data_IF_311217891304
#
_entry.id   IF_311217891304
#
_cell.length_a   1.000
_cell.length_b   1.000
_cell.length_c   1.000
_cell.angle_alpha   90.00
_cell.angle_beta   90.00
_cell.angle_gamma   90.00
#
_symmetry.space_group_name_H-M   'P 1'
#
loop_
_entity.id
_entity.type
_entity.pdbx_description
1 polymer ?
#
# COMPACT_ATOMS: atom_id res chain seq x y z
N UNK A 1 25.94 -7.84 -7.08
CA UNK A 1 25.97 -9.35 -6.27
C UNK A 1 24.24 -9.21 -6.28
N UNK A 2 23.62 -10.27 -6.93
CA UNK A 2 21.93 -10.97 -6.71
C UNK A 2 21.08 -10.64 -5.21
N UNK A 3 20.49 -9.73 -5.05
CA UNK A 3 20.01 -9.49 -3.45
C UNK A 3 18.86 -10.69 -3.40
N UNK A 4 17.87 -10.71 -2.47
CA UNK A 4 17.04 -11.74 -2.13
C UNK A 4 16.54 -12.78 -3.25
N UNK A 5 16.37 -12.13 -4.61
CA UNK A 5 15.52 -12.74 -5.28
C UNK A 5 17.10 -13.20 -6.16
N UNK A 6 16.56 -14.51 -6.64
CA UNK A 6 17.57 -15.36 -7.32
C UNK A 6 17.35 -15.76 -8.62
N UNK A 7 18.14 -15.45 -9.69
CA UNK A 7 17.99 -15.77 -11.08
C UNK A 7 17.18 -17.28 -11.02
N UNK A 8 15.93 -17.51 -12.00
CA UNK A 8 15.80 -19.14 -12.69
C UNK A 8 16.60 -19.09 -13.63
N UNK A 9 17.20 -20.61 -13.64
CA UNK A 9 18.28 -20.94 -14.82
C UNK A 9 17.63 -21.07 -16.12
N UNK A 10 15.98 -21.89 -15.59
CA UNK A 10 14.90 -22.36 -16.80
C UNK A 10 14.88 -20.93 -17.42
N UNK A 11 13.73 -19.74 -16.78
CA UNK A 11 13.53 -18.39 -17.29
C UNK A 11 14.49 -17.93 -17.50
N UNK A 12 15.83 -17.30 -17.74
CA UNK A 12 17.37 -16.83 -18.43
C UNK A 12 17.25 -18.15 -19.24
N UNK A 13 17.42 -19.65 -19.39
CA UNK A 13 17.82 -20.45 -20.55
C UNK A 13 16.52 -19.79 -21.93
N UNK A 14 15.40 -19.85 -21.06
CA UNK A 14 14.49 -19.58 -21.91
C UNK A 14 14.63 -18.07 -22.68
N UNK A 15 14.82 -17.09 -21.97
CA UNK A 15 14.69 -15.81 -22.44
C UNK A 15 16.16 -15.52 -23.21
N UNK A 16 17.03 -16.33 -23.22
CA UNK A 16 17.91 -16.43 -24.22
C UNK A 16 17.50 -17.21 -25.56
N UNK A 17 16.94 -18.41 -25.95
CA UNK A 17 16.20 -18.84 -26.39
C UNK A 17 15.62 -17.53 -27.38
N UNK A 18 14.75 -17.10 -26.51
CA UNK A 18 13.90 -16.03 -27.13
C UNK A 18 14.52 -14.87 -28.11
N UNK A 19 15.60 -14.08 -27.74
CA UNK A 19 16.73 -13.32 -28.43
C UNK A 19 17.14 -14.42 -29.59
N UNK A 20 17.72 -15.53 -29.21
CA UNK A 20 18.29 -16.35 -30.39
C UNK A 20 17.27 -16.67 -31.76
N UNK A 21 16.19 -16.89 -31.08
CA UNK A 21 14.77 -16.91 -32.03
C UNK A 21 14.38 -15.44 -32.80
N UNK A 22 14.46 -14.10 -31.96
CA UNK A 22 13.94 -13.06 -32.36
C UNK A 22 14.89 -12.45 -33.44
N UNK A 23 16.67 -12.65 -33.20
CA UNK A 23 17.66 -12.62 -34.26
C UNK A 23 17.79 -13.72 -35.56
N UNK A 24 16.93 -14.53 -35.50
CA UNK A 24 16.98 -15.40 -36.68
C UNK A 24 18.25 -16.71 -36.73
N UNK A 25 18.84 -16.74 -35.87
CA UNK A 25 19.85 -17.55 -35.32
C UNK A 25 19.69 -18.68 -35.38
N UNK A 26 20.89 -19.79 -35.57
CA UNK A 26 21.07 -21.26 -35.07
C UNK A 26 21.77 -20.98 -34.23
N UNK A 27 21.97 -21.98 -33.15
CA UNK A 27 22.19 -22.27 -31.81
C UNK A 27 24.00 -22.46 -31.94
N UNK A 28 24.17 -22.79 -33.24
CA UNK A 28 25.71 -22.53 -33.77
C UNK A 28 25.82 -21.09 -33.94
N UNK A 29 25.81 -20.41 -34.89
CA UNK A 29 26.03 -19.11 -34.50
C UNK A 29 25.49 -18.07 -33.89
N UNK A 30 24.61 -18.48 -32.57
CA UNK A 30 24.81 -17.87 -31.89
C UNK A 30 25.81 -18.19 -30.58
N UNK A 31 25.77 -19.45 -30.30
CA UNK A 31 27.08 -19.60 -29.34
C UNK A 31 28.17 -19.13 -30.29
N UNK A 32 28.99 -19.26 -31.44
CA UNK A 32 30.00 -18.65 -32.06
C UNK A 32 30.40 -17.07 -31.75
N UNK A 33 28.53 -16.26 -31.90
CA UNK A 33 28.62 -15.23 -31.55
C UNK A 33 28.98 -14.20 -30.40
N UNK A 34 28.89 -15.38 -29.34
CA UNK A 34 28.84 -14.98 -28.05
C UNK A 34 30.36 -15.67 -27.23
N UNK A 35 31.12 -16.48 -28.15
CA UNK A 35 32.57 -17.23 -28.10
C UNK A 35 32.52 -18.38 -27.76
N UNK A 36 31.22 -18.82 -27.81
CA UNK A 36 31.23 -20.39 -26.81
C UNK A 36 30.84 -21.34 -28.02
N UNK A 37 30.84 -22.82 -27.77
CA UNK A 37 30.74 -23.69 -28.28
C UNK A 37 29.31 -24.20 -28.42
N UNK A 38 28.67 -24.98 -29.78
CA UNK A 38 27.24 -25.32 -29.48
C UNK A 38 26.47 -25.99 -28.55
N UNK A 39 27.53 -26.69 -27.43
CA UNK A 39 26.84 -27.89 -27.00
C UNK A 39 27.13 -26.50 -25.50
N UNK A 40 27.90 -25.53 -25.25
CA UNK A 40 27.79 -24.55 -23.79
C UNK A 40 26.64 -23.87 -23.93
N UNK A 41 26.33 -23.41 -25.11
CA UNK A 41 25.10 -22.37 -25.42
C UNK A 41 23.88 -23.06 -25.57
N UNK A 42 23.85 -24.49 -25.69
CA UNK A 42 22.88 -25.50 -25.64
C UNK A 42 22.19 -26.00 -23.98
N UNK A 43 23.62 -25.93 -23.04
CA UNK A 43 23.32 -25.85 -22.23
C UNK A 43 22.13 -24.83 -21.06
N UNK A 44 22.81 -23.35 -21.31
CA UNK A 44 22.41 -22.50 -20.48
C UNK A 44 20.92 -22.54 -21.47
N UNK A 45 20.60 -22.39 -22.86
CA UNK A 45 19.72 -22.57 -23.11
C UNK A 45 18.37 -23.14 -22.81
N UNK A 46 18.73 -24.40 -22.36
CA UNK A 46 17.67 -25.88 -21.64
C UNK A 46 17.54 -25.69 -20.21
N UNK A 47 18.22 -24.50 -19.86
CA UNK A 47 18.40 -24.26 -18.14
C UNK A 47 19.40 -24.97 -17.58
N UNK A 48 20.14 -26.33 -18.03
CA UNK A 48 20.55 -26.70 -17.21
C UNK A 48 21.53 -26.58 -16.48
N UNK A 49 22.31 -24.92 -16.84
CA UNK A 49 23.47 -24.37 -15.90
C UNK A 49 22.72 -23.39 -16.30
N UNK A 50 23.28 -22.10 -14.80
CA UNK A 50 22.61 -20.25 -15.49
C UNK A 50 23.92 -20.10 -16.05
N UNK A 51 23.24 -19.31 -17.03
CA UNK A 51 24.55 -18.47 -17.90
C UNK A 51 25.40 -17.92 -16.77
N UNK A 52 26.99 -17.60 -17.26
CA UNK A 52 27.73 -16.10 -16.70
C UNK A 52 27.02 -15.24 -16.78
N UNK A 53 27.74 -14.02 -15.87
CA UNK A 53 27.06 -12.99 -16.19
C UNK A 53 28.11 -12.23 -17.45
N UNK A 54 29.32 -12.29 -17.94
CA UNK A 54 30.17 -11.97 -19.00
C UNK A 54 29.39 -12.80 -20.56
N UNK A 55 28.62 -13.78 -20.31
CA UNK A 55 27.56 -14.05 -21.24
C UNK A 55 26.30 -13.95 -21.31
N UNK A 56 25.47 -12.80 -20.34
CA UNK A 56 24.49 -12.03 -20.33
C UNK A 56 24.78 -11.01 -21.09
N UNK A 57 25.77 -10.38 -20.84
CA UNK A 57 26.25 -9.23 -20.93
C UNK A 57 26.47 -9.15 -22.34
N UNK A 58 27.09 -9.93 -23.31
CA UNK A 58 27.54 -10.31 -24.63
C UNK A 58 25.80 -9.98 -25.30
N UNK A 59 25.00 -10.91 -24.54
CA UNK A 59 23.81 -11.32 -25.12
C UNK A 59 22.94 -9.68 -24.98
N UNK A 60 23.06 -8.95 -23.80
CA UNK A 60 22.45 -7.90 -23.67
C UNK A 60 23.16 -6.84 -24.53
N UNK A 61 24.41 -7.15 -25.26
CA UNK A 61 24.86 -5.57 -26.02
C UNK A 61 24.35 -6.20 -27.64
N UNK A 62 23.82 -7.70 -28.00
CA UNK A 62 23.34 -8.24 -28.93
C UNK A 62 22.10 -7.93 -29.30
N UNK A 63 21.15 -7.86 -28.15
CA UNK A 63 19.82 -7.52 -28.00
C UNK A 63 19.34 -6.16 -28.31
N UNK A 64 20.10 -5.35 -27.47
CA UNK A 64 19.41 -4.08 -26.49
C UNK A 64 18.87 -4.37 -25.48
N UNK A 65 18.24 -5.28 -24.66
CA UNK A 65 18.00 -5.88 -23.43
C UNK A 65 18.84 -5.93 -22.49
N UNK A 66 18.08 -4.91 -21.36
CA UNK A 66 18.87 -4.73 -20.05
C UNK A 66 19.51 -6.06 -19.63
N UNK A 67 20.73 -6.36 -19.17
CA UNK A 67 20.92 -7.44 -17.94
C UNK A 67 19.96 -8.24 -17.56
N UNK A 68 19.06 -7.15 -16.59
CA UNK A 68 18.30 -7.63 -15.39
C UNK A 68 16.42 -8.60 -16.32
N UNK A 69 16.69 -7.85 -17.40
CA UNK A 69 15.86 -8.33 -18.03
C UNK A 69 15.56 -9.89 -18.23
N UNK A 70 17.07 -10.47 -18.72
CA UNK A 70 17.61 -11.94 -18.67
C UNK A 70 17.26 -12.84 -17.59
N UNK A 71 17.64 -12.11 -16.19
CA UNK A 71 17.84 -13.05 -14.99
C UNK A 71 16.01 -12.84 -14.63
N UNK A 72 15.18 -11.89 -14.52
CA UNK A 72 13.85 -11.19 -13.73
C UNK A 72 13.15 -11.02 -14.94
N UNK A 73 13.46 -11.12 -15.88
CA UNK A 73 12.20 -11.03 -16.99
C UNK A 73 11.72 -9.15 -16.79
N UNK A 74 10.02 -8.85 -17.10
CA UNK A 74 9.87 -7.66 -17.14
C UNK A 74 10.15 -6.95 -15.55
N UNK A 75 10.27 -5.63 -15.58
CA UNK A 75 10.59 -5.47 -14.03
C UNK A 75 9.10 -5.31 -12.92
N UNK A 76 8.09 -5.32 -13.53
CA UNK A 76 6.80 -5.71 -12.82
C UNK A 76 6.93 -7.44 -12.84
N UNK A 77 7.27 -8.41 -13.37
CA UNK A 77 7.55 -9.24 -13.01
C UNK A 77 8.38 -9.72 -11.94
N UNK A 78 10.05 -9.08 -11.93
CA UNK A 78 10.65 -9.08 -10.48
C UNK A 78 9.93 -8.13 -9.42
N UNK A 79 9.74 -7.15 -9.73
CA UNK A 79 8.64 -6.50 -8.00
C UNK A 79 7.79 -7.79 -7.55
N UNK A 80 6.82 -8.11 -8.86
CA UNK A 80 5.90 -9.63 -8.10
C UNK A 80 6.84 -10.77 -7.65
N UNK A 81 7.51 -10.32 -7.98
CA UNK A 81 8.26 -12.43 -7.83
C UNK A 81 8.90 -11.83 -6.39
N UNK A 82 9.39 -10.89 -6.60
CA UNK A 82 10.24 -9.99 -4.96
C UNK A 82 9.10 -10.18 -3.72
N UNK A 83 8.21 -9.71 -4.43
CA UNK A 83 7.07 -9.42 -3.63
C UNK A 83 6.67 -10.79 -2.81
N UNK A 84 6.34 -11.86 -3.60
CA UNK A 84 5.52 -13.46 -3.41
C UNK A 84 6.86 -13.90 -2.07
N UNK A 85 8.15 -13.67 -2.83
CA UNK A 85 9.37 -14.53 -2.21
C UNK A 85 9.44 -13.51 -0.53
N UNK A 86 8.97 -12.04 0.25
CA UNK A 86 8.21 -11.10 0.89
C UNK A 86 7.15 -11.91 1.65
N UNK A 87 6.11 -12.73 1.08
CA UNK A 87 5.09 -13.42 1.57
C UNK A 87 3.83 -13.00 0.90
N UNK A 88 3.90 -11.73 0.58
CA UNK A 88 3.13 -10.90 0.24
C UNK A 88 1.68 -11.42 -0.85
N UNK A 89 1.68 -12.88 -0.57
CA UNK A 89 0.94 -13.40 -1.99
C UNK A 89 -0.71 -13.20 -1.75
N UNK A 90 -1.47 -12.78 -0.23
CA UNK A 90 -2.87 -12.68 -0.35
C UNK A 90 -2.54 -11.28 -0.86
N UNK A 91 -1.95 -10.62 -0.55
CA UNK A 91 -2.28 -9.03 -1.14
C UNK A 91 -2.23 -8.87 -2.62
N UNK A 92 -1.41 -10.09 -3.19
CA UNK A 92 -1.08 -9.77 -5.00
C UNK A 92 -2.16 -10.31 -5.31
N UNK A 93 -2.67 -11.53 -4.72
CA UNK A 93 -4.04 -12.14 -5.31
C UNK A 93 -5.30 -11.47 -5.37
N UNK A 94 -5.37 -9.98 -4.25
CA UNK A 94 -6.38 -8.99 -4.41
C UNK A 94 -5.99 -7.63 -5.34
N UNK A 95 -4.99 -7.57 -5.14
CA UNK A 95 -4.06 -6.23 -5.93
C UNK A 95 -3.06 -6.69 -6.93
N UNK A 96 -3.29 -7.23 -7.87
CA UNK A 96 -2.14 -7.79 -8.91
C UNK A 96 -1.57 -6.49 -9.92
N UNK A 97 -2.27 -5.53 -9.90
CA UNK A 97 -1.79 -4.08 -9.81
C UNK A 97 -0.65 -4.02 -9.23
N UNK A 98 -0.57 -3.95 -7.79
CA UNK A 98 0.77 -2.97 -6.84
C UNK A 98 2.08 -3.37 -8.06
N UNK A 99 2.98 -4.41 -8.65
CA UNK A 99 3.67 -4.45 -8.91
C UNK A 99 4.08 -3.05 -10.59
N UNK A 100 2.48 -3.06 -10.89
CA UNK A 100 2.59 -1.93 -11.83
C UNK A 100 3.07 -0.55 -11.20
N UNK A 101 2.00 -0.58 -10.18
CA UNK A 101 1.89 0.91 -9.27
C UNK A 101 3.45 1.43 -8.85
N UNK A 102 4.29 0.29 -8.14
CA UNK A 102 5.52 0.32 -7.72
C UNK A 102 6.20 0.84 -9.19
N UNK A 103 6.28 0.65 -10.03
CA UNK A 103 7.04 0.53 -11.48
C UNK A 103 7.06 2.15 -12.02
N UNK A 104 5.55 2.55 -11.81
CA UNK A 104 5.15 3.49 -12.24
C UNK A 104 6.09 4.81 -11.04
N UNK A 105 6.02 4.22 -9.70
CA UNK A 105 6.75 5.10 -8.72
C UNK A 105 7.80 5.52 -9.21
N UNK A 106 8.57 4.16 -9.11
CA UNK A 106 10.39 4.79 -9.81
C UNK A 106 10.33 5.48 -11.19
N UNK A 107 9.58 5.25 -11.86
CA UNK A 107 9.57 5.65 -13.51
C UNK A 107 9.60 7.48 -13.70
N UNK A 108 8.04 7.46 -12.82
CA UNK A 108 7.70 9.25 -12.85
C UNK A 108 7.64 9.96 -11.38
N UNK A 109 7.73 9.34 -10.61
CA UNK A 109 8.10 9.77 -9.35
C UNK A 109 9.17 10.42 -8.76
N UNK A 110 9.26 11.05 -7.56
CA UNK A 110 10.07 12.02 -6.71
C UNK A 110 11.58 11.02 -6.55
N UNK A 111 11.61 9.73 -6.76
CA UNK A 111 12.61 8.82 -6.93
C UNK A 111 13.29 8.29 -8.15
N UNK A 112 13.40 9.73 -9.03
CA UNK A 112 14.32 9.86 -10.46
C UNK A 112 15.95 9.87 -9.32
N UNK A 113 16.15 9.53 -8.57
CA UNK A 113 17.84 9.45 -7.74
C UNK A 113 18.44 8.69 -8.04
N UNK A 114 20.21 9.17 -8.27
CA UNK A 114 20.63 8.17 -8.76
C UNK A 114 20.75 7.11 -7.94
N UNK A 115 21.04 6.13 -8.50
CA UNK A 115 21.54 5.11 -7.72
C UNK A 115 19.98 3.87 -6.97
N UNK A 116 18.98 4.31 -7.59
CA UNK A 116 17.80 3.14 -7.42
C UNK A 116 17.99 1.61 -8.12
N UNK A 117 18.76 1.64 -9.33
CA UNK A 117 18.94 0.40 -10.08
C UNK A 117 20.04 -0.74 -9.53
N UNK A 118 20.39 -1.54 -9.37
CA UNK A 118 21.36 -2.63 -9.52
C UNK A 118 22.08 -2.25 -10.75
N UNK A 119 23.58 -3.17 -10.48
CA UNK A 119 24.45 -3.48 -11.68
C UNK A 119 23.55 -4.05 -12.63
N UNK A 120 22.49 -4.65 -12.52
CA UNK A 120 21.79 -4.85 -13.79
C UNK A 120 20.84 -4.17 -14.47
N UNK A 121 20.37 -2.72 -13.72
CA UNK A 121 19.37 -2.28 -14.33
C UNK A 121 17.75 -2.30 -13.64
N UNK A 122 17.99 -2.88 -12.73
CA UNK A 122 16.78 -3.27 -11.88
C UNK A 122 16.56 -2.70 -10.68
N UNK A 123 15.29 -2.23 -10.21
CA UNK A 123 15.14 -1.91 -8.85
C UNK A 123 15.75 -2.26 -7.82
N UNK A 124 16.38 -1.60 -7.10
CA UNK A 124 16.87 -2.40 -5.54
C UNK A 124 15.73 -2.82 -4.82
N UNK A 125 15.66 -3.99 -4.36
CA UNK A 125 15.02 -4.20 -3.03
C UNK A 125 14.39 -3.17 -2.13
N UNK A 126 15.44 -2.42 -1.52
CA UNK A 126 15.29 -1.61 -1.07
C UNK A 126 14.59 -0.31 -1.01
N UNK A 127 14.76 -0.22 -2.38
CA UNK A 127 13.25 0.91 -2.87
C UNK A 127 11.75 0.36 -3.20
N UNK A 128 12.25 -1.10 -3.89
CA UNK A 128 11.11 -1.74 -3.65
C UNK A 128 10.15 -1.78 -2.54
N UNK A 129 10.97 -1.74 -1.33
CA UNK A 129 10.36 -2.08 0.42
C UNK A 129 9.44 -0.40 0.18
N UNK A 130 10.34 0.65 0.23
CA UNK A 130 10.05 2.18 0.09
C UNK A 130 8.40 2.33 -0.54
N UNK A 131 8.43 2.12 -1.76
CA UNK A 131 7.21 1.99 -2.16
C UNK A 131 6.19 1.17 -1.47
N UNK A 132 6.82 0.34 -1.45
CA UNK A 132 5.00 -0.52 -1.11
C UNK A 132 5.00 -0.30 0.08
N UNK A 133 6.14 -0.25 1.29
CA UNK A 133 5.34 0.61 2.43
C UNK A 133 4.15 1.14 2.19
N UNK A 134 3.93 2.27 1.83
CA UNK A 134 2.78 3.21 1.46
C UNK A 134 1.29 2.79 0.91
N UNK A 135 2.01 1.85 0.03
CA UNK A 135 1.02 1.26 -1.08
C UNK A 135 0.41 0.22 0.42
N UNK A 136 1.35 -0.47 0.84
CA UNK A 136 1.04 -1.98 1.80
C UNK A 136 -0.02 -1.02 2.67
N UNK A 137 0.06 0.07 3.59
CA UNK A 137 -0.70 0.56 4.64
C UNK A 137 -1.69 0.98 4.45
N UNK A 138 -2.05 1.60 3.04
CA UNK A 138 -3.26 2.05 2.57
C UNK A 138 -4.33 0.82 2.28
N UNK A 139 -3.40 -0.43 1.76
CA UNK A 139 -4.72 -1.47 1.01
C UNK A 139 -4.76 -2.23 2.04
N UNK A 140 -4.30 -2.28 3.01
CA UNK A 140 -4.11 -3.08 4.50
C UNK A 140 -5.25 -2.14 5.27
N UNK A 141 -5.50 -1.34 4.90
CA UNK A 141 -6.08 -0.14 6.38
C UNK A 141 -7.83 0.14 5.04
N UNK A 142 -7.53 -0.36 4.09
CA UNK A 142 -8.95 -0.62 3.24
C UNK A 142 -9.54 -1.87 3.48
N UNK A 143 -8.48 -2.48 3.79
CA UNK A 143 -8.94 -4.19 3.62
C UNK A 143 -9.40 -4.54 5.23
N UNK A 144 -9.11 -3.67 6.16
CA UNK A 144 -9.32 -4.27 7.50
C UNK A 144 -10.79 -3.28 7.49
N UNK A 145 -10.96 -2.23 7.05
CA UNK A 145 -12.32 -1.71 6.87
C UNK A 145 -13.24 -2.22 6.55
N UNK A 146 -12.90 -3.15 5.43
CA UNK A 146 -14.18 -4.15 4.79
C UNK A 146 -14.36 -5.09 5.60
N UNK A 147 -13.32 -5.41 6.55
CA UNK A 147 -14.15 -6.50 7.60
C UNK A 147 -14.54 -5.89 8.61
N UNK A 148 -14.47 -5.15 9.22
CA UNK A 148 -15.15 -4.11 9.99
C UNK A 148 -16.58 -4.20 9.88
N UNK A 149 -16.92 -3.37 8.70
CA UNK A 149 -17.78 -3.28 7.90
C UNK A 149 -18.84 -4.26 7.84
N UNK A 150 -18.04 -5.51 7.08
CA UNK A 150 -18.90 -6.94 7.38
C UNK A 150 -19.41 -7.36 8.61
N UNK A 151 -18.24 -7.48 9.37
CA UNK A 151 -18.61 -7.55 10.99
C UNK A 151 -20.01 -6.91 11.42
N UNK A 152 -19.83 -5.85 11.03
CA UNK A 152 -20.73 -4.97 11.96
C UNK A 152 -22.20 -5.28 11.15
N UNK A 153 -22.16 -5.83 9.99
CA UNK A 153 -23.54 -6.15 9.42
C UNK A 153 -24.22 -7.66 9.52
N UNK A 154 -23.30 -8.23 9.34
CA UNK A 154 -23.22 -9.47 10.07
C UNK A 154 -23.67 -10.17 11.39
N UNK A 155 -23.36 -9.15 12.42
CA UNK A 155 -23.13 -9.28 13.74
C UNK A 155 -23.25 -8.29 14.98
N UNK A 156 -24.22 -7.30 14.31
CA UNK A 156 -24.33 -6.38 15.33
C UNK A 156 -26.38 -5.84 14.58
N UNK A 157 -26.66 -5.57 15.75
CA UNK A 157 -28.26 -4.47 15.37
C UNK A 157 -27.75 -3.20 15.62
N UNK A 158 -26.69 -2.29 14.65
CA UNK A 158 -26.24 -1.10 14.54
C UNK A 158 -26.96 -0.39 13.58
N UNK A 159 -27.67 0.72 13.70
CA UNK A 159 -28.70 1.35 12.60
C UNK A 159 -27.66 1.37 11.69
N UNK A 160 -28.20 1.40 10.50
CA UNK A 160 -27.25 1.80 9.08
C UNK A 160 -26.15 3.11 9.03
N UNK A 161 -27.26 3.58 9.51
CA UNK A 161 -26.28 5.15 9.92
C UNK A 161 -25.46 4.97 10.44
N UNK A 162 -25.24 4.55 11.03
CA UNK A 162 -23.82 4.41 12.35
C UNK A 162 -22.64 3.05 12.36
N UNK A 163 -23.31 2.23 11.26
CA UNK A 163 -22.23 1.35 11.01
C UNK A 163 -21.22 2.19 9.90
N UNK A 164 -21.49 2.97 9.23
CA UNK A 164 -19.99 3.36 8.20
C UNK A 164 -19.42 4.01 9.45
N UNK A 165 -19.58 5.26 10.46
CA UNK A 165 -18.75 5.51 11.85
C UNK A 165 -18.15 4.46 12.09
N UNK A 166 -18.77 3.59 12.39
CA UNK A 166 -18.04 2.34 13.94
C UNK A 166 -17.28 1.88 12.78
N UNK A 167 -17.39 1.58 11.36
CA UNK A 167 -16.31 0.49 10.58
C UNK A 167 -14.98 1.51 10.67
N UNK A 168 -15.13 2.86 10.18
CA UNK A 168 -13.92 3.98 10.38
C UNK A 168 -13.22 4.05 11.66
N UNK A 169 -13.64 4.06 12.92
CA UNK A 169 -13.38 4.04 14.30
C UNK A 169 -12.68 2.18 14.74
N UNK A 170 -13.04 1.36 14.29
CA UNK A 170 -13.00 0.10 14.50
C UNK A 170 -11.51 -0.32 13.37
N UNK A 171 -11.70 0.10 11.92
CA UNK A 171 -10.62 0.20 11.17
C UNK A 171 -8.97 0.79 11.86
N UNK A 172 -9.47 2.02 12.42
CA UNK A 172 -8.64 3.14 13.13
C UNK A 172 -7.85 2.00 14.10
N UNK A 173 -8.94 1.93 15.10
CA UNK A 173 -8.20 1.02 16.19
C UNK A 173 -7.77 -0.29 15.76
N UNK A 174 -7.82 -1.10 15.12
CA UNK A 174 -7.11 -2.18 15.04
C UNK A 174 -5.65 -1.63 13.83
N UNK A 175 -5.62 -0.38 13.21
CA UNK A 175 -4.43 -0.20 12.34
C UNK A 175 -3.70 0.37 13.36
N UNK A 176 -4.21 0.81 14.67
CA UNK A 176 -3.14 1.23 15.72
C UNK A 176 -2.79 0.60 16.58
N UNK A 177 -3.61 -1.36 16.81
CA UNK A 177 -2.73 -1.93 16.65
C UNK A 177 -1.96 -2.85 15.88
N UNK A 178 -2.01 -2.77 14.92
CA UNK A 178 -0.84 -2.93 14.11
C UNK A 178 -0.05 -2.40 13.87
N UNK A 179 0.35 -0.74 14.18
CA UNK A 179 1.02 -0.09 13.50
C UNK A 179 2.09 -0.35 15.42
N UNK A 180 1.54 -0.59 16.42
CA UNK A 180 1.88 -0.97 17.36
C UNK A 180 2.88 -2.18 17.96
N UNK A 181 2.01 -3.03 17.03
CA UNK A 181 2.46 -4.73 17.42
C UNK A 181 3.12 -5.31 16.30
N UNK A 182 2.55 -4.94 14.72
CA UNK A 182 2.90 -5.56 13.73
C UNK A 182 2.61 -7.31 13.65
N UNK A 183 1.63 -7.57 14.41
CA UNK A 183 1.00 -9.30 14.82
C UNK A 183 0.23 -9.21 13.50
N UNK A 184 -0.38 -8.93 12.77
CA UNK A 184 -0.88 -9.59 11.74
C UNK A 184 -0.56 -8.72 9.95
N UNK A 185 -0.88 -9.91 9.00
CA UNK A 185 -0.31 -9.54 7.87
C UNK A 185 -1.40 -9.02 7.06
N UNK A 186 -1.63 -8.49 5.85
CA UNK A 186 -2.55 -8.40 4.51
C UNK A 186 -3.19 -10.21 4.70
N UNK A 187 -4.74 -10.38 4.28
CA UNK A 187 -4.73 -11.80 4.66
C UNK A 187 -5.03 -12.55 5.46
N UNK A 188 -4.74 -12.18 6.72
CA UNK A 188 -4.93 -12.93 8.02
C UNK A 188 -6.40 -12.57 8.82
N UNK A 189 -7.14 -12.54 7.50
CA UNK A 189 -8.66 -12.36 8.21
C UNK A 189 -9.22 -12.67 9.50
N UNK A 190 -8.99 -14.05 9.89
CA UNK A 190 -9.36 -14.61 11.06
C UNK A 190 -8.86 -13.41 12.26
N UNK A 191 -7.46 -13.34 12.26
CA UNK A 191 -6.55 -12.64 13.58
C UNK A 191 -7.50 -11.15 13.26
N UNK A 192 -7.16 -10.44 12.29
CA UNK A 192 -8.26 -9.19 11.81
C UNK A 192 -9.33 -9.09 12.89
N UNK A 193 -10.26 -10.36 12.59
CA UNK A 193 -11.58 -10.06 12.37
C UNK A 193 -11.80 -10.66 14.17
N UNK A 194 -11.14 -11.15 14.78
CA UNK A 194 -10.83 -11.34 16.14
C UNK A 194 -10.79 -10.29 16.94
N UNK A 195 -9.90 -9.47 16.67
CA UNK A 195 -8.86 -8.10 17.00
C UNK A 195 -10.31 -7.46 16.63
N UNK A 196 -10.98 -6.97 15.68
CA UNK A 196 -12.35 -6.38 15.06
C UNK A 196 -13.81 -6.19 16.27
N UNK A 197 -13.65 -7.83 16.67
CA UNK A 197 -14.70 -8.50 17.65
C UNK A 197 -14.22 -8.29 19.23
N UNK A 198 -12.97 -7.90 19.71
CA UNK A 198 -12.61 -7.53 20.49
C UNK A 198 -13.00 -5.91 20.78
N UNK A 199 -12.39 -5.07 19.68
CA UNK A 199 -12.61 -3.60 19.72
C UNK A 199 -14.53 -3.49 19.89
N UNK A 200 -14.78 -4.30 19.29
CA UNK A 200 -16.20 -3.95 19.20
C UNK A 200 -16.93 -4.08 20.52
N UNK A 201 -16.57 -5.53 21.06
CA UNK A 201 -17.26 -5.57 22.33
C UNK A 201 -16.45 -5.05 23.58
N UNK A 202 -15.42 -3.93 23.43
CA UNK A 202 -14.84 -3.81 24.70
C UNK A 202 -15.47 -2.44 24.62
N UNK A 203 -15.61 -1.56 23.68
CA UNK A 203 -15.89 -0.20 23.30
C UNK A 203 -17.26 0.18 22.78
N UNK A 204 -17.16 -0.24 22.08
CA UNK A 204 -18.47 0.22 21.10
C UNK A 204 -20.03 -0.37 21.27
N UNK A 205 -19.87 -1.60 21.68
CA UNK A 205 -21.35 -2.47 22.46
C UNK A 205 -22.23 -1.69 23.62
N UNK A 206 -21.40 -1.22 24.63
CA UNK A 206 -21.95 -0.41 25.47
C UNK A 206 -21.80 0.81 25.93
N UNK A 207 -21.27 1.47 24.63
CA UNK A 207 -20.71 2.79 24.63
C UNK A 207 -21.19 4.06 23.63
N UNK A 208 -21.50 5.06 23.59
CA UNK A 208 -21.54 5.96 22.62
C UNK A 208 -20.65 5.58 21.39
N UNK A 209 -20.22 5.99 20.24
CA UNK A 209 -19.42 5.77 19.38
C UNK A 209 -18.87 7.54 19.81
N UNK A 210 -17.05 7.71 19.89
CA UNK A 210 -16.28 8.68 20.23
C UNK A 210 -15.33 8.20 19.49
N UNK A 211 -14.85 9.24 18.46
CA UNK A 211 -13.40 9.31 18.15
C UNK A 211 -12.40 9.68 19.11
N UNK A 212 -11.11 9.42 18.64
CA UNK A 212 -9.80 9.92 19.18
C UNK A 212 -10.10 11.53 19.80
N UNK A 213 -10.36 12.33 20.77
CA UNK A 213 -10.07 13.37 20.91
C UNK A 213 -8.94 14.34 21.11
N UNK A 214 -8.06 13.31 21.86
CA UNK A 214 -6.69 13.81 21.43
C UNK A 214 -5.91 14.82 20.37
N UNK A 215 -6.40 14.34 19.39
CA UNK A 215 -6.71 15.30 17.79
C UNK A 215 -7.72 15.90 17.41
N UNK A 216 -7.40 17.06 16.91
CA UNK A 216 -8.74 17.64 16.42
C UNK A 216 -9.35 17.25 15.74
N UNK A 217 -8.68 16.69 14.29
CA UNK A 217 -9.86 15.85 13.95
C UNK A 217 -10.73 14.97 14.46
N UNK A 218 -10.16 13.59 15.25
CA UNK A 218 -11.25 13.45 16.12
C UNK A 218 -12.15 14.11 16.45
N UNK A 219 -11.56 15.01 17.23
CA UNK A 219 -12.51 15.68 18.44
C UNK A 219 -13.78 16.91 17.58
N UNK A 220 -13.51 17.24 16.43
CA UNK A 220 -14.35 17.89 15.40
C UNK A 220 -15.12 17.02 15.40
N UNK A 221 -14.79 15.29 14.55
CA UNK A 221 -16.21 14.68 14.29
C UNK A 221 -17.20 14.24 15.24
N UNK A 222 -16.42 14.11 17.05
CA UNK A 222 -17.22 14.43 18.13
C UNK A 222 -18.23 15.39 17.79
N UNK A 223 -17.86 16.74 17.98
CA UNK A 223 -18.76 17.90 17.92
C UNK A 223 -19.37 17.81 17.11
N UNK A 224 -19.46 17.81 15.63
CA UNK A 224 -20.05 18.19 14.69
C UNK A 224 -20.94 16.84 14.77
N UNK A 225 -20.87 16.12 15.56
CA UNK A 225 -22.36 15.22 15.86
C UNK A 225 -23.29 15.07 16.67
N UNK A 226 -23.47 16.52 17.08
CA UNK A 226 -23.93 16.91 18.39
C UNK A 226 -24.28 18.18 18.14
N UNK A 227 -25.64 18.56 18.05
CA UNK A 227 -26.11 20.11 17.89
C UNK A 227 -25.61 21.58 18.90
N UNK A 228 -25.83 20.76 20.47
CA UNK A 228 -25.50 21.23 21.36
C UNK A 228 -24.16 21.99 21.51
N UNK A 229 -23.22 21.00 21.09
CA UNK A 229 -21.26 20.82 20.92
C UNK A 229 -21.26 21.58 19.55
N UNK A 230 -21.89 21.70 18.59
CA UNK A 230 -21.55 22.29 17.65
C UNK A 230 -21.80 24.10 17.75
N UNK A 231 -23.02 24.06 18.26
CA UNK A 231 -23.69 25.82 19.03
C UNK A 231 -22.41 26.04 20.17
N UNK A 232 -22.17 25.23 20.85
CA UNK A 232 -20.57 25.68 21.79
C UNK A 232 -19.45 25.78 21.01
N UNK A 233 -19.55 25.49 20.05
CA UNK A 233 -17.59 25.28 19.34
C UNK A 233 -18.15 26.78 18.40
N UNK A 234 -19.19 26.93 17.56
CA UNK A 234 -19.17 28.55 16.70
C UNK A 234 -19.72 29.45 17.84
N UNK A 235 -20.15 29.20 19.39
CA UNK A 235 -19.96 30.09 20.14
C UNK A 235 -18.53 30.92 20.36
N UNK A 236 -18.08 29.39 20.98
CA UNK A 236 -15.93 30.08 20.94
C UNK A 236 -15.67 30.62 19.94
N UNK A 237 -15.69 30.42 18.81
CA UNK A 237 -14.89 30.87 17.28
C UNK A 237 -16.00 32.34 17.62
N UNK A 238 -17.23 32.48 17.71
CA UNK A 238 -17.49 33.70 17.63
C UNK A 238 -17.06 35.00 18.48
N UNK A 239 -17.17 35.11 19.94
CA UNK A 239 -16.25 35.55 21.02
C UNK A 239 -14.80 35.43 20.65
N UNK A 240 -14.15 34.56 19.96
CA UNK A 240 -12.81 35.11 19.48
C UNK A 240 -12.63 36.12 18.27
N UNK A 241 -13.53 36.04 17.56
CA UNK A 241 -13.03 36.59 16.16
C UNK A 241 -14.17 37.57 16.22
N UNK A 242 -15.26 38.06 17.07
CA UNK A 242 -16.13 38.87 16.90
C UNK A 242 -16.27 39.62 18.50
N UNK A 243 -15.70 39.13 19.46
CA UNK A 243 -16.41 39.85 20.43
C UNK A 243 -17.84 39.75 21.23
N UNK A 244 -18.47 38.84 20.67
CA UNK A 244 -19.90 38.40 20.80
C UNK A 244 -20.37 36.87 20.96
N UNK A 245 -21.21 36.28 21.54
CA UNK A 245 -21.51 34.96 21.72
C UNK A 245 -22.45 34.89 20.72
N UNK A 246 -22.28 33.48 19.92
CA UNK A 246 -23.33 33.06 18.90
C UNK A 246 -24.49 32.00 20.08
N UNK A 247 -26.06 32.57 19.57
CA UNK A 247 -27.09 30.99 20.34
C UNK A 247 -27.65 31.39 18.81
N UNK A 248 -28.10 29.59 18.87
CA UNK A 248 -29.43 29.78 17.62
C UNK A 248 -30.95 29.83 17.94
N UNK A 249 -31.03 30.15 19.34
CA UNK A 249 -32.52 30.77 19.80
C UNK A 249 -33.33 31.61 19.29
N UNK A 250 -32.59 32.24 18.21
CA UNK A 250 -33.39 33.09 17.56
C UNK A 250 -33.40 32.99 16.45
N UNK A 251 -32.65 32.09 15.79
CA UNK A 251 -32.48 31.49 14.26
C UNK A 251 -30.92 31.21 14.31
N UNK A 252 -30.04 30.80 13.28
CA UNK A 252 -28.52 30.02 13.11
C UNK A 252 -28.06 29.09 13.23
N UNK A 253 -29.32 28.26 13.05
CA UNK A 253 -29.81 26.25 12.78
C UNK A 253 -29.02 26.45 11.28
N UNK A 254 -28.80 27.19 10.51
CA UNK A 254 -28.57 27.11 9.39
C UNK A 254 -26.91 26.96 9.12
N UNK A 255 -26.01 27.79 10.06
CA UNK A 255 -24.77 28.12 10.31
C UNK A 255 -24.22 26.70 11.36
N UNK A 256 -25.31 26.21 11.91
CA UNK A 256 -24.98 24.54 12.67
C UNK A 256 -24.99 23.99 11.80
N UNK A 257 -26.09 23.43 11.00
CA UNK A 257 -25.71 22.64 9.72
C UNK A 257 -24.75 22.67 8.40
N UNK A 258 -24.30 23.70 8.54
CA UNK A 258 -23.03 24.16 7.50
C UNK A 258 -21.97 23.74 8.24
N UNK A 259 -21.35 24.34 9.48
CA UNK A 259 -20.53 23.16 10.02
C UNK A 259 -20.29 21.71 10.22
N UNK A 260 -22.02 21.34 10.44
CA UNK A 260 -21.87 19.91 10.55
C UNK A 260 -21.39 19.06 9.74
N UNK A 261 -22.12 19.77 8.04
CA UNK A 261 -22.00 19.29 6.36
C UNK A 261 -20.20 19.14 6.86
N UNK A 262 -19.11 19.13 7.96
CA UNK A 262 -18.09 19.19 6.99
C UNK A 262 -17.54 17.45 7.64
N UNK A 263 -18.53 17.25 8.36
CA UNK A 263 -18.50 15.83 9.39
C UNK A 263 -18.08 14.72 8.39
N UNK A 264 -18.50 14.13 7.78
CA UNK A 264 -18.14 13.43 6.34
C UNK A 264 -16.83 13.49 5.96
N UNK A 265 -16.24 14.78 5.39
CA UNK A 265 -15.16 14.64 4.95
C UNK A 265 -14.20 14.68 6.00
N UNK A 266 -14.29 14.96 7.49
CA UNK A 266 -13.87 14.89 8.47
C UNK A 266 -13.38 12.83 8.51
N UNK A 267 -14.40 12.41 8.54
CA UNK A 267 -14.63 10.99 8.82
C UNK A 267 -13.71 10.55 7.54
N UNK A 268 -13.58 10.62 6.36
CA UNK A 268 -12.82 10.24 5.49
C UNK A 268 -11.61 11.13 5.75
N UNK A 269 -11.23 11.64 6.10
CA UNK A 269 -9.81 12.36 6.34
C UNK A 269 -9.43 11.24 7.53
N UNK A 270 -10.37 11.04 8.86
CA UNK A 270 -9.52 10.16 9.38
C UNK A 270 -9.51 8.93 9.16
N UNK A 271 -10.22 8.32 8.59
CA UNK A 271 -10.35 7.11 7.76
C UNK A 271 -8.68 7.26 7.14
N UNK A 272 -8.23 8.31 6.36
CA UNK A 272 -6.99 8.04 5.34
C UNK A 272 -5.29 8.65 6.19
N UNK A 273 -6.02 8.84 7.78
CA UNK A 273 -4.78 9.51 8.41
C UNK A 273 -4.32 8.50 9.18
N UNK A 274 -2.75 9.02 9.41
CA UNK A 274 -2.70 8.12 10.31
C UNK A 274 -1.94 8.77 12.18
N UNK A 275 -1.40 8.07 12.75
CA UNK A 275 -1.05 9.22 14.03
C UNK A 275 0.14 9.71 14.27
N UNK A 276 1.15 9.05 13.38
CA UNK A 276 2.17 10.10 12.70
C UNK A 276 2.22 11.24 11.97
N UNK A 277 1.23 11.41 11.16
CA UNK A 277 0.65 12.34 9.96
C UNK A 277 -0.22 13.65 11.09
N UNK A 278 -0.97 13.01 12.14
CA UNK A 278 -1.85 14.02 12.88
C UNK A 278 -0.77 14.75 13.73
N UNK A 279 0.65 13.48 14.55
CA UNK A 279 1.55 14.93 15.19
C UNK A 279 2.41 15.54 14.43
N UNK A 280 2.57 16.06 13.09
CA UNK A 280 3.03 16.73 11.98
C UNK A 280 2.55 17.40 12.19
N UNK A 281 0.95 17.66 12.28
CA UNK A 281 0.04 18.82 12.32
C UNK A 281 0.23 20.04 13.39
N UNK A 282 0.78 19.38 14.59
CA UNK A 282 1.03 20.33 15.74
C UNK A 282 2.21 21.25 15.40
N UNK A 283 2.24 22.50 15.78
CA UNK A 283 3.06 23.38 15.74
C UNK A 283 4.26 23.17 16.62
N UNK A 284 5.45 22.74 15.76
CA UNK A 284 6.66 22.16 17.31
C UNK A 284 7.63 23.29 17.41
#
# INVERSE_FOLDING_TARGET
MFGLLKPNKEQVGSRLREVKDELGLSFSEYGNRLGLIKTTINSYVRGYSLAPLEVVEKVSALSGKPVGWFYFGEIEEYIQDYLLVRGQKALLKDHPDVPLKIKEDFLTGDFKNPGWETEFGYPLESFIDDCYAEIHIKLLREYVQLLALNYLNDHTSLEESKKEDASIFLSSEVMGYYEATRDFAYGDTEKIMATIESYYEGTLKKKELSFDDGYLVGKLINILADDEETEQLISGLSRELTGKRFSNFFGGNELIQVFQSLRPELLKLYAETTFDDYYDWFEK
#
